data_IF_424057327428
#
_entry.id   IF_424057327428
#
_cell.length_a   1.000
_cell.length_b   1.000
_cell.length_c   1.000
_cell.angle_alpha   90.00
_cell.angle_beta   90.00
_cell.angle_gamma   90.00
#
_symmetry.space_group_name_H-M   'P 1'
#
loop_
_entity.id
_entity.type
_entity.pdbx_description
1 polymer ?
#
# COMPACT_ATOMS: atom_id res chain seq x y z
N UNK A 1 15.80 5.56 -7.13
CA UNK A 1 14.80 4.94 -7.33
C UNK A 1 14.22 3.94 -6.88
N UNK A 2 14.67 3.11 -5.75
CA UNK A 2 14.00 1.91 -4.57
C UNK A 2 12.86 2.14 -3.72
N UNK A 3 12.04 1.16 -3.92
CA UNK A 3 11.46 1.31 -2.15
C UNK A 3 10.32 2.31 -2.86
N UNK A 4 10.19 3.60 -1.88
CA UNK A 4 8.98 4.37 -1.87
C UNK A 4 9.65 5.79 -3.00
N UNK A 5 9.24 5.70 -3.86
CA UNK A 5 10.15 7.20 -3.90
C UNK A 5 9.52 8.19 -3.98
N UNK A 6 10.24 9.45 -4.09
CA UNK A 6 9.78 10.19 -3.25
C UNK A 6 11.26 11.87 -3.91
N UNK A 7 10.93 12.87 -3.65
CA UNK A 7 11.95 13.70 -3.72
C UNK A 7 13.12 13.70 -2.91
N UNK A 8 14.59 14.33 -3.22
CA UNK A 8 15.90 14.09 -2.62
C UNK A 8 16.15 15.51 -3.12
N UNK A 9 16.76 16.07 -1.67
CA UNK A 9 17.23 17.44 -1.81
C UNK A 9 18.66 17.04 -1.74
N UNK A 10 19.54 17.97 -2.88
CA UNK A 10 20.98 17.66 -2.77
C UNK A 10 21.46 19.62 -2.04
N UNK A 11 22.23 19.36 -1.34
CA UNK A 11 22.76 20.46 -0.79
C UNK A 11 24.35 21.09 -1.11
N UNK A 12 24.74 21.32 -2.43
CA UNK A 12 26.37 21.18 -2.16
C UNK A 12 26.72 23.09 -2.19
N UNK A 13 27.63 23.15 -1.47
CA UNK A 13 28.35 24.01 -0.65
C UNK A 13 28.97 24.82 -1.87
N UNK A 14 29.02 26.27 -1.66
CA UNK A 14 29.77 26.84 -2.67
C UNK A 14 31.19 26.67 -2.80
N UNK A 15 32.26 26.03 -1.87
CA UNK A 15 33.31 25.70 -2.14
C UNK A 15 33.60 24.03 -2.67
N UNK A 16 32.54 22.85 -2.23
CA UNK A 16 32.61 22.35 -3.31
C UNK A 16 32.46 22.38 -4.79
N UNK A 17 31.58 22.96 -4.79
CA UNK A 17 31.09 23.39 -6.55
C UNK A 17 32.53 24.31 -7.00
N UNK A 18 33.47 25.03 -6.39
CA UNK A 18 34.19 25.50 -7.37
C UNK A 18 35.73 24.48 -7.11
N UNK A 19 35.67 24.05 -6.58
CA UNK A 19 37.00 22.91 -6.17
C UNK A 19 37.04 21.82 -7.42
N UNK A 20 38.39 21.68 -7.29
CA UNK A 20 38.69 20.78 -8.81
C UNK A 20 38.84 19.72 -7.90
N UNK A 21 39.02 18.68 -8.46
CA UNK A 21 38.93 17.43 -8.47
C UNK A 21 38.93 16.07 -9.55
N UNK A 22 39.78 14.53 -9.24
CA UNK A 22 39.84 13.71 -10.12
C UNK A 22 38.72 12.75 -10.08
N UNK A 23 37.59 13.14 -11.28
CA UNK A 23 36.38 12.41 -11.11
C UNK A 23 36.36 10.68 -11.77
N UNK A 24 36.08 10.11 -10.69
CA UNK A 24 35.94 8.31 -10.56
C UNK A 24 34.03 8.34 -10.16
N UNK A 25 33.64 7.56 -11.37
CA UNK A 25 32.50 6.70 -10.49
C UNK A 25 32.27 5.62 -9.82
N UNK A 26 31.55 5.72 -8.66
CA UNK A 26 31.90 4.62 -7.69
C UNK A 26 31.46 3.11 -8.57
N UNK A 27 32.07 1.76 -8.57
CA UNK A 27 31.18 0.86 -9.14
C UNK A 27 29.89 0.23 -8.39
N UNK A 28 30.10 0.70 -7.38
CA UNK A 28 28.96 0.12 -6.35
C UNK A 28 28.61 1.47 -5.21
N UNK A 29 27.20 1.40 -5.09
CA UNK A 29 26.81 2.03 -3.72
C UNK A 29 26.14 1.12 -3.00
N UNK A 30 27.15 1.52 -1.74
CA UNK A 30 26.80 1.01 -0.81
C UNK A 30 26.25 1.71 0.60
N UNK A 31 25.09 1.47 0.53
CA UNK A 31 24.80 2.83 1.85
C UNK A 31 24.30 2.30 2.73
N UNK A 32 25.28 1.92 4.30
CA UNK A 32 24.40 1.40 5.47
C UNK A 32 23.45 1.83 5.86
N UNK A 33 22.52 0.99 6.34
CA UNK A 33 20.83 0.97 6.81
C UNK A 33 20.29 1.53 5.68
N UNK A 34 20.45 1.27 4.53
CA UNK A 34 19.64 1.40 3.31
C UNK A 34 19.53 0.11 3.01
N UNK A 35 18.52 -0.49 3.57
CA UNK A 35 17.63 -2.26 3.30
C UNK A 35 16.10 -1.84 2.68
N UNK A 36 15.84 -2.00 1.31
CA UNK A 36 14.07 -1.75 1.36
C UNK A 36 13.74 -3.79 1.01
N UNK A 37 13.08 -3.67 1.93
CA UNK A 37 12.38 -5.14 2.21
C UNK A 37 11.77 -5.41 0.95
N UNK A 38 11.79 -6.42 -0.12
CA UNK A 38 11.57 -6.53 -1.20
C UNK A 38 10.94 -8.20 -1.56
N UNK A 39 11.19 -8.77 -0.38
CA UNK A 39 10.53 -10.28 0.21
C UNK A 39 9.67 -10.18 1.50
N UNK A 40 8.53 -10.73 1.33
CA UNK A 40 7.89 -10.25 2.29
C UNK A 40 8.21 -11.64 3.55
N UNK A 41 7.81 -11.35 4.52
CA UNK A 41 7.80 -12.50 5.52
C UNK A 41 6.83 -13.44 5.47
N UNK A 42 6.81 -14.69 4.88
CA UNK A 42 5.92 -15.65 4.84
C UNK A 42 5.16 -16.16 5.81
N UNK A 43 5.31 -15.78 6.86
CA UNK A 43 4.92 -16.43 8.15
C UNK A 43 3.80 -15.20 7.93
N UNK A 44 3.32 -14.14 7.60
CA UNK A 44 2.53 -12.87 8.12
C UNK A 44 1.51 -13.25 6.31
N UNK A 45 2.28 -13.74 5.76
CA UNK A 45 1.65 -13.87 4.27
C UNK A 45 0.99 -15.25 4.66
N UNK A 46 1.01 -16.07 5.23
CA UNK A 46 -0.07 -17.30 5.42
C UNK A 46 -0.90 -16.80 6.61
N UNK A 47 -0.80 -16.01 7.48
CA UNK A 47 -1.49 -15.25 8.14
C UNK A 47 -2.72 -14.32 7.58
N UNK A 48 -2.27 -13.29 6.46
CA UNK A 48 -3.16 -12.84 5.56
C UNK A 48 -3.93 -13.87 4.98
N UNK A 49 -3.59 -14.89 4.35
CA UNK A 49 -4.76 -15.26 3.45
C UNK A 49 -5.40 -16.15 4.24
N UNK A 50 -4.95 -16.68 5.64
CA UNK A 50 -6.16 -17.71 6.34
C UNK A 50 -7.01 -16.54 6.75
N UNK A 51 -6.55 -15.00 7.38
CA UNK A 51 -7.98 -14.27 7.21
C UNK A 51 -8.44 -14.17 6.22
N UNK A 52 -7.93 -14.11 4.91
CA UNK A 52 -8.92 -13.80 3.77
C UNK A 52 -9.94 -14.60 3.57
N UNK A 53 -9.44 -16.34 4.09
CA UNK A 53 -10.09 -17.16 3.98
C UNK A 53 -11.00 -17.40 5.16
N UNK A 54 -11.46 -17.32 6.17
CA UNK A 54 -12.08 -16.86 7.66
C UNK A 54 -13.04 -15.26 7.08
N UNK A 55 -12.79 -14.52 6.18
CA UNK A 55 -13.22 -13.48 6.43
C UNK A 55 -14.85 -13.47 5.93
N UNK A 56 -15.63 -13.01 6.46
CA UNK A 56 -17.34 -13.01 5.71
C UNK A 56 -17.75 -11.66 5.20
N UNK A 57 -16.66 -10.69 5.07
CA UNK A 57 -17.23 -9.52 4.40
C UNK A 57 -15.96 -8.88 4.30
N UNK A 58 -14.82 -9.73 3.54
CA UNK A 58 -13.39 -8.81 3.25
C UNK A 58 -13.49 -7.68 1.98
N UNK A 59 -12.67 -6.91 2.46
CA UNK A 59 -12.90 -5.95 1.71
C UNK A 59 -11.16 -5.91 1.27
N UNK A 60 -10.67 -5.23 -0.18
CA UNK A 60 -9.68 -5.24 -1.00
C UNK A 60 -9.65 -3.61 -1.04
N UNK A 61 -8.50 -3.30 -0.17
CA UNK A 61 -8.42 -1.34 0.02
C UNK A 61 -7.07 -1.05 -1.20
N UNK A 62 -7.48 -1.04 -2.05
CA UNK A 62 -6.00 -1.00 -3.20
C UNK A 62 -5.80 0.49 -3.12
N UNK A 63 -3.93 0.79 -3.19
CA UNK A 63 -3.25 2.10 -3.34
C UNK A 63 -2.58 2.28 -4.79
N UNK A 64 -1.95 3.63 -4.73
CA UNK A 64 -0.93 3.47 -6.06
C UNK A 64 0.21 2.45 -5.76
N UNK A 65 0.72 1.87 -4.58
CA UNK A 65 1.29 0.51 -4.44
C UNK A 65 1.39 -0.01 -5.64
N UNK A 66 0.35 -0.51 -5.77
CA UNK A 66 0.11 -1.92 -6.84
C UNK A 66 0.34 -1.47 -8.03
N UNK A 67 -0.49 -0.21 -8.60
CA UNK A 67 0.72 0.45 -9.78
C UNK A 67 1.93 0.58 -9.76
N UNK A 68 2.28 0.76 -9.12
CA UNK A 68 3.68 1.31 -8.83
C UNK A 68 4.59 -0.30 -8.74
N UNK A 69 4.25 -1.05 -8.30
CA UNK A 69 4.73 -2.25 -7.94
C UNK A 69 4.57 -3.72 -9.23
N UNK A 70 3.83 -2.68 -10.03
CA UNK A 70 3.20 -3.68 -11.19
C UNK A 70 2.44 -4.74 -10.92
N UNK A 71 1.60 -4.78 -9.85
CA UNK A 71 0.76 -5.80 -9.81
C UNK A 71 -0.32 -5.60 -9.63
N UNK A 72 -1.23 -5.37 -10.83
CA UNK A 72 -2.35 -5.22 -11.53
C UNK A 72 -3.02 -6.64 -11.51
N UNK A 73 -2.61 -7.46 -11.96
CA UNK A 73 -2.29 -8.70 -12.74
C UNK A 73 -2.50 -9.88 -11.48
N UNK A 74 -1.88 -9.72 -10.37
CA UNK A 74 -1.90 -10.07 -8.92
C UNK A 74 -2.98 -9.76 -8.41
N UNK A 75 -3.58 -8.39 -8.14
CA UNK A 75 -4.36 -8.34 -7.68
C UNK A 75 -6.09 -8.56 -8.37
N UNK A 76 -5.99 -9.45 -9.89
CA UNK A 76 -7.20 -9.06 -10.75
C UNK A 76 -7.04 -10.87 -10.25
N UNK A 77 -5.89 -11.47 -10.17
CA UNK A 77 -6.32 -12.93 -9.79
C UNK A 77 -6.38 -13.16 -8.38
N UNK A 78 -6.33 -12.38 -7.37
CA UNK A 78 -6.83 -12.22 -5.99
C UNK A 78 -8.46 -12.08 -5.98
N UNK A 79 -8.80 -10.70 -6.79
CA UNK A 79 -10.29 -10.29 -6.65
C UNK A 79 -10.95 -11.52 -7.63
N UNK A 80 -10.29 -12.47 -8.27
CA UNK A 80 -11.07 -13.88 -8.94
C UNK A 80 -11.34 -14.91 -7.91
N UNK A 81 -10.44 -15.19 -7.62
CA UNK A 81 -10.08 -16.31 -6.09
C UNK A 81 -10.91 -16.05 -5.21
N UNK A 82 -11.11 -14.59 -4.67
CA UNK A 82 -11.86 -14.37 -2.91
C UNK A 82 -13.61 -13.78 -3.42
N UNK A 83 -13.32 -13.62 -4.51
CA UNK A 83 -14.96 -12.49 -4.93
C UNK A 83 -14.79 -11.21 -4.48
N UNK A 84 -13.91 -10.38 -3.96
CA UNK A 84 -14.31 -9.84 -2.53
C UNK A 84 -13.99 -8.32 -2.88
N UNK A 85 -15.13 -7.38 -2.18
CA UNK A 85 -14.84 -6.04 -3.59
C UNK A 85 -13.79 -5.89 -3.53
N UNK A 86 -13.54 -4.36 -4.57
CA UNK A 86 -12.52 -3.71 -4.43
C UNK A 86 -12.39 -2.75 -4.29
N UNK A 87 -12.09 -1.70 -3.64
CA UNK A 87 -12.41 -0.22 -3.11
C UNK A 87 -10.77 0.26 -3.46
N UNK A 88 -10.55 1.64 -4.55
CA UNK A 88 -9.53 2.56 -4.93
C UNK A 88 -9.47 3.28 -4.51
N UNK A 89 -7.84 3.95 -4.20
CA UNK A 89 -7.80 5.07 -3.51
C UNK A 89 -8.10 6.27 -4.69
N UNK A 90 -7.18 7.20 -4.88
CA UNK A 90 -6.88 8.49 -5.79
C UNK A 90 -5.76 7.37 -6.80
N UNK A 91 -5.61 5.68 -6.81
CA UNK A 91 -5.27 5.49 -7.68
C UNK A 91 -5.80 4.35 -8.79
N UNK A 92 -6.71 5.62 -9.49
CA UNK A 92 -7.26 5.18 -10.62
C UNK A 92 -6.71 4.22 -11.31
N UNK A 93 -7.07 3.07 -11.93
CA UNK A 93 -6.11 2.60 -12.76
C UNK A 93 -5.90 0.83 -12.63
N UNK A 94 -5.87 0.84 -10.84
CA UNK A 94 -5.10 -0.05 -10.09
C UNK A 94 -6.56 -1.78 -10.57
N UNK A 95 -7.26 -1.27 -10.84
CA UNK A 95 -8.35 -2.35 -11.17
C UNK A 95 -9.76 -1.85 -11.77
N UNK A 96 -10.14 -2.32 -13.05
CA UNK A 96 -11.07 -2.24 -14.40
C UNK A 96 -12.09 -1.46 -13.53
N UNK A 97 -12.55 -0.09 -14.58
CA UNK A 97 -13.24 0.56 -13.59
C UNK A 97 -15.24 -0.19 -13.82
N UNK A 98 -14.65 -1.05 -15.00
CA UNK A 98 -15.80 -2.11 -15.44
C UNK A 98 -16.04 -2.90 -14.96
N UNK A 99 -15.17 -3.09 -13.92
CA UNK A 99 -15.61 -4.88 -13.31
C UNK A 99 -16.71 -4.26 -12.15
N UNK A 100 -17.50 -5.33 -11.86
CA UNK A 100 -18.55 -5.49 -11.02
C UNK A 100 -18.06 -5.63 -9.47
N UNK A 101 -16.75 -5.82 -9.10
CA UNK A 101 -16.59 -5.70 -7.77
C UNK A 101 -15.98 -4.38 -7.44
N UNK A 102 -15.80 -3.68 -8.40
CA UNK A 102 -14.74 -2.33 -8.25
C UNK A 102 -15.93 -0.95 -7.55
N UNK A 103 -16.14 -0.85 -6.29
CA UNK A 103 -17.05 0.23 -5.67
C UNK A 103 -16.36 1.69 -5.75
N UNK A 104 -15.51 1.57 -6.41
CA UNK A 104 -14.76 3.13 -6.57
C UNK A 104 -14.30 3.50 -5.73
N UNK A 105 -13.68 4.80 -5.34
CA UNK A 105 -13.13 5.95 -4.59
C UNK A 105 -13.78 5.85 -2.89
N UNK A 106 -13.23 5.75 -1.96
CA UNK A 106 -13.55 5.88 -0.45
C UNK A 106 -13.71 7.31 -0.33
N UNK A 107 -13.82 7.62 1.36
CA UNK A 107 -13.63 8.97 1.68
C UNK A 107 -14.99 9.93 1.32
N UNK A 108 -14.37 11.45 1.80
CA UNK A 108 -15.11 12.35 1.27
C UNK A 108 -15.92 12.82 0.07
N UNK A 109 -15.11 12.03 -1.66
CA UNK A 109 -15.54 12.00 -2.66
C UNK A 109 -15.61 10.82 -2.88
N UNK A 110 -16.22 10.04 -2.29
CA UNK A 110 -16.53 8.72 -2.88
C UNK A 110 -17.75 8.14 -2.83
N UNK A 111 -17.58 7.36 -3.30
CA UNK A 111 -19.13 6.54 -3.72
C UNK A 111 -19.43 5.97 -2.35
N UNK A 112 -20.82 6.07 -2.01
CA UNK A 112 -21.41 5.67 -0.93
C UNK A 112 -21.24 4.12 -0.51
N UNK A 113 -21.33 3.00 -1.81
CA UNK A 113 -20.58 1.75 -1.92
C UNK A 113 -19.32 1.42 -0.95
N UNK A 114 -18.22 2.35 -2.18
CA UNK A 114 -17.32 1.66 -1.54
C UNK A 114 -17.22 2.28 0.46
N UNK A 115 -17.92 3.59 0.47
CA UNK A 115 -17.74 3.75 2.23
C UNK A 115 -18.52 2.77 3.03
N UNK A 116 -19.78 2.34 2.64
CA UNK A 116 -20.36 1.22 3.25
C UNK A 116 -19.73 -0.15 3.07
N UNK A 117 -18.87 -0.66 1.97
CA UNK A 117 -18.02 -1.41 2.45
C UNK A 117 -16.98 -1.88 3.43
N UNK A 118 -16.40 -0.45 3.22
CA UNK A 118 -15.26 -0.54 4.45
C UNK A 118 -15.98 -0.11 5.51
N UNK A 119 -16.75 0.44 5.90
CA UNK A 119 -17.80 0.75 7.11
C UNK A 119 -18.33 -0.85 8.17
N UNK A 120 -18.36 -1.76 6.61
CA UNK A 120 -19.17 -3.02 7.35
C UNK A 120 -18.15 -4.01 7.22
N UNK A 121 -16.55 -3.84 7.39
CA UNK A 121 -15.59 -4.82 6.61
C UNK A 121 -15.09 -5.38 8.20
N UNK A 122 -15.10 -7.20 7.84
CA UNK A 122 -14.20 -7.82 9.44
C UNK A 122 -13.09 -8.00 8.81
N UNK A 123 -12.88 -7.56 7.64
CA UNK A 123 -11.26 -7.42 6.85
C UNK A 123 -11.38 -6.80 5.96
N UNK A 124 -10.08 -5.93 6.02
CA UNK A 124 -9.45 -5.10 5.23
C UNK A 124 -8.08 -6.00 5.13
N UNK A 125 -8.18 -5.65 3.36
CA UNK A 125 -6.75 -5.93 2.83
C UNK A 125 -6.27 -4.50 2.18
N UNK A 126 -5.07 -3.96 3.05
CA UNK A 126 -4.76 -2.38 2.18
C UNK A 126 -3.47 -3.12 1.33
N UNK A 127 -3.17 -2.77 0.51
CA UNK A 127 -2.68 -2.98 -0.81
C UNK A 127 -1.49 -1.80 -1.32
N UNK A 128 -0.72 -1.62 -0.44
CA UNK A 128 0.21 -0.30 -0.92
C UNK A 128 -0.55 0.87 -1.29
N UNK A 129 -1.91 1.26 0.61
CA UNK A 129 -2.51 1.86 0.38
C UNK A 129 -2.25 2.49 1.93
N UNK A 130 -1.78 3.83 2.09
CA UNK A 130 -1.94 4.23 3.42
C UNK A 130 -3.70 4.81 3.42
N UNK A 131 -3.69 4.28 5.03
CA UNK A 131 -5.04 5.39 5.67
C UNK A 131 -4.87 6.52 6.29
N UNK A 132 -5.49 7.50 4.73
CA UNK A 132 -4.75 8.59 4.78
C UNK A 132 -6.57 9.36 5.25
N UNK A 133 -5.97 10.81 5.98
CA UNK A 133 -7.19 10.94 6.71
C UNK A 133 -8.61 11.69 5.92
N UNK A 134 -8.01 11.85 4.68
CA UNK A 134 -9.70 12.11 3.62
C UNK A 134 -10.16 10.63 2.88
N UNK A 135 -9.68 9.51 3.64
CA UNK A 135 -10.51 8.60 2.94
C UNK A 135 -10.83 7.76 4.66
N UNK A 136 -10.33 7.70 5.52
CA UNK A 136 -10.64 7.27 6.89
C UNK A 136 -11.37 8.61 7.99
N UNK A 137 -11.23 9.85 7.57
CA UNK A 137 -11.94 10.44 8.58
C UNK A 137 -11.76 10.60 10.20
N UNK A 138 -12.82 10.23 11.02
CA UNK A 138 -12.07 9.78 12.07
C UNK A 138 -11.71 8.46 12.39
N UNK A 139 -10.62 8.58 13.05
CA UNK A 139 -9.93 6.58 13.29
C UNK A 139 -11.18 5.71 13.99
N UNK A 140 -10.94 6.49 15.09
CA UNK A 140 -12.09 5.82 16.49
C UNK A 140 -13.46 5.57 15.61
N UNK A 141 -13.83 5.33 14.38
CA UNK A 141 -15.12 4.91 14.17
C UNK A 141 -14.71 4.81 12.23
N UNK A 142 -14.04 4.67 11.70
CA UNK A 142 -13.24 3.80 10.88
C UNK A 142 -13.14 2.47 11.00
N UNK A 143 -13.87 1.54 9.94
CA UNK A 143 -13.96 0.44 9.91
C UNK A 143 -13.58 -0.21 11.24
N UNK A 144 -14.72 0.13 12.65
CA UNK A 144 -14.30 -0.19 13.62
C UNK A 144 -14.27 -1.81 14.16
N UNK A 145 -15.00 -2.82 13.26
CA UNK A 145 -14.66 -4.37 13.49
C UNK A 145 -13.78 -5.07 12.24
N UNK A 146 -12.86 -4.25 12.03
CA UNK A 146 -12.04 -4.85 10.56
C UNK A 146 -10.73 -5.00 11.64
N UNK A 147 -10.53 -6.46 11.04
CA UNK A 147 -9.06 -6.86 11.44
C UNK A 147 -8.24 -6.08 10.24
N UNK A 148 -7.04 -5.53 10.21
CA UNK A 148 -6.51 -5.04 9.46
C UNK A 148 -4.99 -5.65 8.34
N UNK A 149 -5.39 -5.96 7.14
CA UNK A 149 -3.53 -6.59 6.94
C UNK A 149 -3.15 -5.56 6.07
N UNK A 150 -2.03 -5.01 6.55
CA UNK A 150 -1.65 -4.16 5.49
C UNK A 150 -0.31 -4.36 4.82
N UNK A 151 0.10 -4.21 3.71
CA UNK A 151 0.88 -4.78 2.78
C UNK A 151 1.35 -3.21 2.02
N UNK A 152 2.62 -2.90 2.36
CA UNK A 152 3.25 -1.69 1.81
C UNK A 152 4.93 -1.73 1.76
N UNK A 153 5.48 -1.36 0.96
CA UNK A 153 7.32 -1.11 0.49
C UNK A 153 7.57 -0.39 1.80
N UNK A 154 7.04 0.68 2.29
CA UNK A 154 7.41 1.19 3.14
C UNK A 154 7.18 0.96 4.75
N UNK A 155 8.03 0.70 5.50
CA UNK A 155 7.46 0.14 6.81
C UNK A 155 6.66 1.34 7.66
N UNK A 156 7.27 2.75 7.49
CA UNK A 156 6.86 3.62 8.00
C UNK A 156 5.33 4.49 8.21
N UNK A 157 4.87 3.22 6.78
CA UNK A 157 3.45 3.48 6.74
C UNK A 157 2.56 2.75 7.37
N UNK A 158 2.97 1.62 7.97
CA UNK A 158 2.76 0.34 8.29
C UNK A 158 2.17 0.62 9.71
N UNK A 159 1.10 0.49 10.28
CA UNK A 159 0.32 1.15 11.96
C UNK A 159 0.58 2.74 11.93
N UNK A 160 1.01 3.66 11.06
CA UNK A 160 0.64 5.09 10.95
C UNK A 160 -0.34 5.67 11.52
N UNK A 161 -1.30 5.15 11.10
CA UNK A 161 -2.96 6.22 11.00
C UNK A 161 -3.83 4.61 11.68
N UNK A 162 -3.44 3.88 11.13
CA UNK A 162 -4.03 2.44 11.26
C UNK A 162 -3.78 1.33 11.58
N UNK A 163 -4.06 0.82 13.18
CA UNK A 163 -3.18 -0.14 13.65
C UNK A 163 -3.51 -1.52 12.44
N UNK A 164 -2.71 -1.87 11.98
CA UNK A 164 -1.82 -3.34 11.22
C UNK A 164 -2.11 -4.52 12.36
N UNK A 165 -3.31 -5.55 12.30
CA UNK A 165 -2.99 -6.47 12.96
C UNK A 165 -2.33 -7.81 12.03
N UNK A 166 -2.12 -7.80 10.80
CA UNK A 166 -1.43 -8.35 9.93
C UNK A 166 -0.18 -7.48 8.84
N UNK A 167 0.75 -6.71 10.01
CA UNK A 167 1.45 -6.10 9.05
C UNK A 167 2.36 -7.01 7.91
N UNK A 168 2.59 -6.46 6.80
CA UNK A 168 3.73 -7.32 5.78
C UNK A 168 4.32 -6.26 5.42
N UNK A 169 5.50 -5.76 5.56
CA UNK A 169 6.95 -4.93 4.37
C UNK A 169 7.24 -5.73 3.37
N UNK A 170 6.94 -5.56 2.03
CA UNK A 170 7.32 -6.01 1.02
C UNK A 170 6.55 -5.52 -0.46
N UNK A 171 7.81 -5.59 -1.10
CA UNK A 171 6.48 -5.25 -2.31
C UNK A 171 5.85 -5.94 -3.27
N UNK A 172 4.63 -5.52 -3.79
CA UNK A 172 3.41 -6.29 -3.88
C UNK A 172 3.69 -7.28 -5.17
N UNK A 173 4.46 -6.87 -5.91
CA UNK A 173 5.16 -7.93 -6.42
C UNK A 173 5.44 -9.54 -6.36
#
# INVERSE_FOLDING_TARGET
GTGRPGPVLVDITKSAQVSQMDFSWPPALDLPGYKVADRPNMKQVRAAARAIVDAQAPVLYVGGGVIRGGATEALSALVEATNAPVVTTTARGAFPDSDRHNLGMPGMHGTVAAVGALQRADLIVALGARFDDRVTGRLDSFAPRATVVHIDIDAAEISKNRHADIPIVADLK
#
